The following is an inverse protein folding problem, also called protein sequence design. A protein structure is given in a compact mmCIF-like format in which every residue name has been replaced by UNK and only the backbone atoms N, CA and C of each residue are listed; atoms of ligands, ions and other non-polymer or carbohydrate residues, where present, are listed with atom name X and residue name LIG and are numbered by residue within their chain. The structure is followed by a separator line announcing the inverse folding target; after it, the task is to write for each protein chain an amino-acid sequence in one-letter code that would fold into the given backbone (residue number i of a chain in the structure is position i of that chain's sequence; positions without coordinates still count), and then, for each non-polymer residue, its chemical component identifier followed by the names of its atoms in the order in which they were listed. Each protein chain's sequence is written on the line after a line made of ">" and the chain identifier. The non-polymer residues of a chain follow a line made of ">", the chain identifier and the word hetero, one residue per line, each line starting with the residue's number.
data_IF_539121943813
#
_entry.id   IF_539121943813
#
_cell.length_a   1.000
_cell.length_b   1.000
_cell.length_c   1.000
_cell.angle_alpha   90.00
_cell.angle_beta   90.00
_cell.angle_gamma   90.00
#
_symmetry.space_group_name_H-M   'P 1'
#
loop_
_entity.id
_entity.type
_entity.pdbx_description
1 polymer ?
#
# COMPACT_ATOMS: atom_id res chain seq x y z
N UNK A 1 -13.00 3.95 2.09
CA UNK A 1 -11.43 3.25 1.81
C UNK A 1 -10.37 3.90 0.98
N UNK A 2 -9.16 4.00 1.70
CA UNK A 2 -8.28 4.70 1.33
C UNK A 2 -7.59 3.96 0.58
N UNK A 3 -7.05 4.08 -0.79
CA UNK A 3 -5.61 3.26 -1.47
C UNK A 3 -4.32 3.50 -0.88
N UNK A 4 -4.34 4.39 -0.51
CA UNK A 4 -2.91 5.23 0.50
C UNK A 4 -2.95 5.99 1.49
N UNK A 5 -2.39 5.88 2.32
CA UNK A 5 -2.48 7.28 3.53
C UNK A 5 -0.77 6.76 4.63
N UNK A 6 -0.54 8.10 4.71
CA UNK A 6 0.69 7.77 5.20
C UNK A 6 0.60 7.82 7.52
N UNK A 7 1.06 7.27 8.08
CA UNK A 7 0.68 7.25 9.78
C UNK A 7 2.18 7.41 10.26
N UNK A 8 1.76 8.33 11.28
CA UNK A 8 2.95 8.11 12.07
C UNK A 8 3.67 9.55 12.24
N UNK A 9 3.38 10.66 11.79
CA UNK A 9 4.57 11.93 11.65
C UNK A 9 5.62 11.45 10.99
N UNK A 10 6.53 12.70 10.89
CA UNK A 10 8.15 12.17 10.20
C UNK A 10 8.22 11.11 10.26
N UNK A 11 8.42 10.51 11.22
CA UNK A 11 9.17 8.61 11.35
C UNK A 11 8.33 7.80 11.01
N UNK A 12 6.86 7.83 10.17
CA UNK A 12 5.92 7.44 10.29
C UNK A 12 6.23 6.30 9.25
N UNK A 13 5.07 5.31 8.34
CA UNK A 13 5.24 4.56 7.15
C UNK A 13 4.02 4.76 6.55
N UNK A 14 3.67 3.92 5.12
CA UNK A 14 3.24 4.22 4.20
C UNK A 14 2.29 2.83 4.45
N UNK A 15 0.69 3.34 4.71
CA UNK A 15 -0.12 2.39 4.42
C UNK A 15 -0.91 2.36 3.60
N UNK A 16 -0.93 0.92 2.82
CA UNK A 16 -1.22 0.85 1.27
C UNK A 16 -2.20 -0.49 1.13
N UNK A 17 -3.46 -0.08 0.86
CA UNK A 17 -4.61 -1.23 0.79
C UNK A 17 -3.80 -2.13 -0.54
N UNK A 18 -3.64 -3.42 -0.32
CA UNK A 18 -3.82 -4.46 -1.31
C UNK A 18 -4.82 -5.03 -2.32
N UNK A 19 -4.49 -4.32 -3.31
CA UNK A 19 -5.50 -4.15 -3.96
C UNK A 19 -5.66 -5.67 -4.99
N UNK A 20 -5.13 -6.78 -4.45
CA UNK A 20 -4.78 -8.00 -5.16
C UNK A 20 -6.16 -9.15 -4.40
N UNK A 21 -6.20 -8.75 -3.54
CA UNK A 21 -7.11 -9.19 -2.48
C UNK A 21 -9.00 -8.95 -2.46
N UNK A 22 -8.61 -7.44 -3.42
CA UNK A 22 -10.61 -7.71 -3.04
C UNK A 22 -11.36 -8.01 -4.37
N UNK A 23 -12.14 -8.21 -4.31
CA UNK A 23 -13.16 -7.63 -3.36
C UNK A 23 -12.83 -8.81 -2.10
N UNK A 24 -12.56 -9.99 -2.03
CA UNK A 24 -12.63 -10.79 -1.00
C UNK A 24 -12.16 -10.20 0.28
N UNK A 25 -11.32 -9.28 0.75
CA UNK A 25 -10.69 -9.61 1.54
C UNK A 25 -9.95 -7.91 1.65
N UNK A 26 -10.24 -7.24 2.52
CA UNK A 26 -9.55 -5.89 2.90
C UNK A 26 -8.52 -6.00 3.54
N UNK A 27 -7.02 -5.66 3.14
CA UNK A 27 -5.97 -5.53 3.57
C UNK A 27 -4.86 -4.56 3.59
N UNK A 28 -4.10 -4.03 4.59
CA UNK A 28 -3.37 -3.01 4.32
C UNK A 28 -2.15 -3.33 4.55
N UNK A 29 -0.93 -2.62 3.63
CA UNK A 29 0.61 -3.00 3.90
C UNK A 29 1.44 -2.12 4.68
N UNK A 30 1.51 -2.79 5.45
CA UNK A 30 2.32 -1.68 6.50
C UNK A 30 4.14 -1.05 5.73
N UNK A 31 4.38 -0.45 4.92
CA UNK A 31 5.60 -0.40 4.35
C UNK A 31 6.48 0.72 5.01
N UNK A 32 7.58 0.25 5.11
CA UNK A 32 8.82 1.06 6.06
C UNK A 32 10.20 1.51 4.49
N UNK A 33 10.13 0.56 3.50
CA UNK A 33 11.21 0.58 2.66
C UNK A 33 10.41 0.86 1.73
N UNK A 34 11.71 1.04 0.88
CA UNK A 34 11.58 1.33 -0.43
C UNK A 34 11.50 0.44 -1.80
N UNK A 35 12.19 -0.58 -1.35
CA UNK A 35 12.51 -2.21 -1.93
C UNK A 35 10.66 -2.42 -1.79
N UNK A 36 10.08 -2.49 -0.45
CA UNK A 36 8.82 -2.84 -0.29
C UNK A 36 7.61 -2.21 -1.56
N UNK A 37 7.84 -1.15 -1.48
CA UNK A 37 6.72 0.09 -2.43
C UNK A 37 6.83 -0.78 -4.00
N UNK A 38 8.37 -1.04 -4.47
CA UNK A 38 8.94 -1.28 -5.91
C UNK A 38 7.88 -2.54 -5.84
N UNK A 39 8.09 -3.55 -4.62
CA UNK A 39 7.42 -4.91 -5.07
C UNK A 39 5.90 -4.91 -5.26
N UNK A 40 4.91 -3.92 -4.59
CA UNK A 40 3.90 -3.88 -4.38
C UNK A 40 3.02 -2.97 -5.71
N UNK A 41 3.85 -2.30 -6.08
CA UNK A 41 3.46 -1.72 -7.76
C UNK A 41 3.78 -3.23 -8.69
N UNK A 42 4.89 -3.28 -8.60
CA UNK A 42 5.22 -4.52 -9.69
C UNK A 42 4.51 -5.82 -9.55
N UNK A 43 3.85 -6.12 -8.27
CA UNK A 43 3.20 -7.20 -7.95
C UNK A 43 1.12 -6.69 -8.63
N UNK A 44 1.19 -5.19 -8.97
CA UNK A 44 0.12 -4.71 -8.67
C UNK A 44 -1.15 -4.61 -7.88
N UNK A 45 -0.40 -4.85 -6.55
CA UNK A 45 -0.98 -4.62 -4.94
C UNK A 45 -1.66 -3.20 -4.76
N UNK A 46 -0.93 -2.27 -5.36
CA UNK A 46 -1.51 -0.89 -5.83
C UNK A 46 -1.60 -1.15 -7.38
N UNK A 47 -2.28 0.07 -7.95
CA UNK A 47 -2.28 0.73 -9.26
C UNK A 47 -3.44 1.20 -9.47
N UNK A 48 -3.20 2.08 -11.13
CA UNK A 48 -4.19 2.86 -11.46
C UNK A 48 -3.22 4.37 -11.26
N UNK A 49 -2.57 4.66 -12.38
CA UNK A 49 -1.85 5.92 -12.18
C UNK A 49 -3.11 6.89 -11.61
N UNK A 50 -2.75 8.25 -11.11
CA UNK A 50 -3.62 9.73 -10.42
C UNK A 50 -3.81 10.33 -11.70
#
# INVERSE_FOLDING_TARGET
>A
MLTLRWVGGPGGYLSLLDQTLLPARVKYLRIRELSVVIDAIRRLAVRGAP
#
